data_IF_252182886714
#
_entry.id   IF_252182886714
#
_cell.length_a   1.000
_cell.length_b   1.000
_cell.length_c   1.000
_cell.angle_alpha   90.00
_cell.angle_beta   90.00
_cell.angle_gamma   90.00
#
_symmetry.space_group_name_H-M   'P 1'
#
loop_
_entity.id
_entity.type
_entity.pdbx_description
1 polymer ?
#
# COMPACT_ATOMS: atom_id res chain seq x y z
N UNK A 1 -13.62 14.60 -3.84
CA UNK A 1 -12.78 13.30 -3.17
C UNK A 1 -12.06 12.44 -3.87
N UNK A 2 -10.83 11.95 -3.49
CA UNK A 2 -10.10 10.96 -3.98
C UNK A 2 -10.43 9.45 -3.20
N UNK A 3 -10.93 8.57 -4.45
CA UNK A 3 -11.37 7.20 -3.73
C UNK A 3 -10.29 6.26 -4.71
N UNK A 4 -9.80 5.51 -3.48
CA UNK A 4 -8.44 4.03 -4.54
C UNK A 4 -9.52 2.85 -3.97
N UNK A 5 -8.80 2.09 -4.80
CA UNK A 5 -9.10 0.83 -4.98
C UNK A 5 -8.40 -0.15 -4.32
N UNK A 6 -8.78 -0.39 -3.28
CA UNK A 6 -7.75 -2.15 -2.54
C UNK A 6 -8.37 -3.72 -3.19
N UNK A 7 -7.59 -4.50 -3.37
CA UNK A 7 -8.14 -5.87 -3.77
C UNK A 7 -8.54 -5.96 -4.99
N UNK A 8 -8.32 -5.34 -6.43
CA UNK A 8 -8.60 -6.11 -7.62
C UNK A 8 -9.70 -7.01 -7.92
N UNK A 9 -9.16 -8.10 -7.01
CA UNK A 9 -9.62 -9.34 -7.29
C UNK A 9 -10.69 -9.36 -6.09
N UNK A 10 -11.99 -9.98 -6.79
CA UNK A 10 -13.07 -10.27 -6.46
C UNK A 10 -13.27 -11.68 -6.45
N UNK A 11 -12.93 -12.89 -5.42
CA UNK A 11 -12.81 -14.07 -5.07
C UNK A 11 -11.83 -14.65 -4.99
N UNK A 12 -12.10 -16.28 -4.38
CA UNK A 12 -11.18 -17.10 -4.32
C UNK A 12 -10.86 -17.73 -5.64
N UNK A 13 -9.51 -17.80 -6.37
CA UNK A 13 -8.58 -18.56 -7.43
C UNK A 13 -7.93 -17.75 -7.71
N UNK A 14 -7.08 -18.44 -9.11
CA UNK A 14 -6.37 -18.34 -9.93
C UNK A 14 -7.37 -17.23 -10.91
N UNK A 15 -6.50 -15.84 -11.53
CA UNK A 15 -7.25 -14.83 -12.17
C UNK A 15 -6.27 -15.13 -13.08
N UNK A 16 -6.96 -15.19 -14.41
CA UNK A 16 -6.26 -15.00 -15.47
C UNK A 16 -5.11 -13.08 -15.43
N UNK A 17 -4.12 -13.23 -15.48
CA UNK A 17 -3.76 -11.79 -15.72
C UNK A 17 -4.13 -10.69 -16.43
N UNK A 18 -4.50 -10.81 -17.28
CA UNK A 18 -5.13 -10.05 -18.32
C UNK A 18 -6.64 -9.51 -17.49
N UNK A 19 -7.29 -9.72 -16.74
CA UNK A 19 -8.30 -9.57 -16.19
C UNK A 19 -7.85 -8.31 -15.17
N UNK A 20 -7.00 -8.53 -14.28
CA UNK A 20 -6.48 -7.38 -13.83
C UNK A 20 -6.18 -6.45 -14.65
N UNK A 21 -5.67 -6.16 -15.42
CA UNK A 21 -5.06 -5.04 -15.93
C UNK A 21 -6.48 -4.47 -16.68
N UNK A 22 -8.03 -5.40 -17.19
CA UNK A 22 -8.96 -4.89 -17.71
C UNK A 22 -9.64 -4.34 -16.42
N UNK A 23 -9.08 -4.45 -15.39
CA UNK A 23 -10.25 -4.50 -14.40
C UNK A 23 -9.76 -2.86 -13.89
N UNK A 24 -8.05 -2.61 -13.82
CA UNK A 24 -7.47 -1.54 -14.14
C UNK A 24 -7.59 -0.62 -14.46
N UNK A 25 -8.18 -0.58 -15.96
CA UNK A 25 -8.67 0.23 -16.89
C UNK A 25 -10.02 0.74 -16.54
N UNK A 26 -10.64 0.19 -16.04
CA UNK A 26 -12.46 0.08 -16.03
C UNK A 26 -12.46 1.53 -14.67
N UNK A 27 -11.39 0.52 -13.78
CA UNK A 27 -11.58 1.71 -12.51
C UNK A 27 -11.30 2.81 -12.72
N UNK A 28 -9.99 3.00 -14.05
CA UNK A 28 -9.59 4.26 -14.13
C UNK A 28 -10.56 5.25 -15.48
N UNK A 29 -11.21 4.29 -16.30
CA UNK A 29 -12.42 4.77 -16.68
C UNK A 29 -13.60 5.40 -15.76
N UNK A 30 -14.21 4.53 -14.82
CA UNK A 30 -14.67 5.17 -13.64
C UNK A 30 -14.25 6.34 -13.45
N UNK A 31 -13.13 6.71 -12.74
CA UNK A 31 -12.60 7.88 -12.52
C UNK A 31 -11.97 7.89 -11.10
N UNK A 32 -11.89 6.16 -10.70
CA UNK A 32 -10.61 6.18 -9.25
C UNK A 32 -9.84 6.75 -9.22
N UNK A 33 -9.23 7.44 -8.33
CA UNK A 33 -7.56 8.00 -8.50
C UNK A 33 -6.41 6.94 -7.82
N UNK A 34 -6.92 6.05 -7.90
CA UNK A 34 -5.45 5.00 -7.38
C UNK A 34 -5.93 3.57 -7.27
N UNK A 35 -5.45 2.45 -7.57
CA UNK A 35 -5.11 1.07 -7.18
C UNK A 35 -4.10 0.80 -5.98
N UNK A 36 -4.70 0.14 -5.44
CA UNK A 36 -3.71 -0.34 -4.02
C UNK A 36 -3.75 -2.14 -3.93
N UNK A 37 -2.52 -2.18 -4.58
CA UNK A 37 -1.71 -3.73 -4.09
C UNK A 37 -1.21 -4.31 -3.44
N UNK A 38 -2.33 -5.58 -2.34
CA UNK A 38 -1.88 -6.41 -1.25
C UNK A 38 -0.29 -6.95 -1.93
N UNK A 39 0.61 -7.75 -0.65
CA UNK A 39 1.20 -8.81 -0.56
C UNK A 39 1.03 -9.77 0.04
N UNK A 40 1.52 -10.58 -0.10
CA UNK A 40 1.94 -11.94 0.25
C UNK A 40 3.10 -12.55 -0.56
N UNK A 41 3.90 -13.02 -0.12
CA UNK A 41 5.17 -13.96 -1.35
C UNK A 41 4.55 -15.56 -1.16
N UNK A 42 4.12 -15.99 -0.07
CA UNK A 42 3.51 -16.76 0.16
C UNK A 42 2.44 -17.45 1.00
N UNK A 43 2.01 -18.18 0.29
CA UNK A 43 0.87 -18.75 1.33
C UNK A 43 0.12 -19.91 2.18
N UNK A 44 0.07 -20.27 3.16
CA UNK A 44 0.20 -21.30 4.19
C UNK A 44 -1.32 -22.11 4.49
N UNK A 45 -1.42 -23.16 4.74
CA UNK A 45 -2.46 -24.04 4.38
C UNK A 45 -3.39 -23.85 6.29
N UNK A 46 -1.91 -23.33 6.96
CA UNK A 46 -2.48 -22.83 8.30
C UNK A 46 -1.51 -21.50 8.79
N UNK A 47 -2.15 -21.03 9.82
CA UNK A 47 -0.96 -19.97 10.28
C UNK A 47 -1.02 -19.84 11.81
N UNK A 48 0.08 -19.99 12.39
CA UNK A 48 0.10 -19.98 13.77
C UNK A 48 0.46 -18.18 14.37
N UNK A 49 1.07 -17.63 13.59
CA UNK A 49 0.68 -15.47 13.42
C UNK A 49 -0.96 -15.35 13.67
N UNK A 50 -1.24 -14.47 14.53
CA UNK A 50 -2.40 -13.60 14.42
C UNK A 50 -2.10 -12.36 13.49
N UNK A 51 -3.10 -12.67 12.65
CA UNK A 51 -3.46 -11.36 11.76
C UNK A 51 -3.99 -10.52 12.53
N UNK A 52 -3.43 -9.19 12.70
CA UNK A 52 -3.59 -8.08 13.43
C UNK A 52 -5.06 -7.04 13.06
N UNK A 53 -5.18 -7.64 11.97
CA UNK A 53 -6.65 -6.64 11.43
C UNK A 53 -7.53 -6.59 11.55
N UNK A 54 -8.25 -7.93 11.88
CA UNK A 54 -9.67 -8.73 11.95
C UNK A 54 -9.60 -9.80 13.00
N UNK A 55 -10.64 -10.07 13.60
CA UNK A 55 -11.16 -11.25 15.12
C UNK A 55 -11.12 -12.43 14.12
N UNK A 56 -11.49 -12.61 12.57
CA UNK A 56 -11.55 -13.69 12.03
C UNK A 56 -10.10 -14.70 11.75
N UNK A 57 -9.14 -14.27 11.67
CA UNK A 57 -7.65 -14.85 11.78
C UNK A 57 -7.42 -15.18 10.92
N UNK A 58 -6.66 -16.27 10.24
CA UNK A 58 -5.96 -16.72 9.06
C UNK A 58 -7.09 -16.74 7.55
N UNK A 59 -8.40 -16.91 8.07
CA UNK A 59 -9.17 -17.31 7.05
C UNK A 59 -9.82 -16.08 5.76
N UNK A 60 -9.58 -15.19 6.18
CA UNK A 60 -9.00 -13.97 5.12
C UNK A 60 -7.80 -14.19 4.46
N UNK A 61 -7.07 -14.66 4.82
CA UNK A 61 -5.60 -14.97 3.89
C UNK A 61 -5.96 -15.90 2.77
N UNK A 62 -6.67 -16.60 2.69
CA UNK A 62 -7.13 -17.71 1.98
C UNK A 62 -7.94 -17.14 0.77
N UNK A 63 -8.20 -15.71 1.26
CA UNK A 63 -8.95 -15.18 -0.10
C UNK A 63 -8.39 -14.54 -1.06
N UNK A 64 -6.78 -14.19 -0.80
CA UNK A 64 -5.94 -13.43 -1.70
C UNK A 64 -5.02 -14.72 -2.35
N UNK A 65 -4.92 -16.28 -2.22
CA UNK A 65 -5.09 -16.98 -3.38
C UNK A 65 -5.18 -16.29 -4.74
N UNK A 66 -4.11 -16.16 -5.47
CA UNK A 66 -4.22 -15.84 -6.69
C UNK A 66 -3.69 -14.33 -6.86
N UNK A 67 -3.17 -13.49 -5.88
CA UNK A 67 -3.02 -12.31 -6.00
C UNK A 67 -1.47 -12.19 -6.75
N UNK A 68 -1.08 -11.86 -7.66
CA UNK A 68 0.19 -11.66 -8.48
C UNK A 68 1.43 -10.89 -7.30
N UNK A 69 2.54 -10.75 -7.63
CA UNK A 69 3.51 -10.24 -6.95
C UNK A 69 3.18 -8.32 -7.03
N UNK A 70 3.16 -7.81 -6.17
CA UNK A 70 2.61 -6.56 -6.57
C UNK A 70 3.52 -5.59 -7.34
N UNK A 71 4.82 -5.59 -7.26
CA UNK A 71 5.58 -5.00 -8.31
C UNK A 71 5.55 -5.49 -9.79
N UNK A 72 5.74 -6.55 -9.57
CA UNK A 72 5.37 -7.33 -11.24
C UNK A 72 3.52 -6.63 -11.85
N UNK A 73 2.75 -6.52 -11.22
CA UNK A 73 1.75 -6.35 -11.35
C UNK A 73 1.49 -4.73 -11.89
N UNK A 74 2.40 -4.36 -10.33
CA UNK A 74 2.00 -2.74 -10.97
C UNK A 74 2.78 -2.32 -12.44
N UNK A 75 3.84 -2.52 -12.39
CA UNK A 75 4.34 -2.60 -13.86
C UNK A 75 3.30 -2.96 -14.88
N UNK A 76 2.48 -4.08 -15.11
CA UNK A 76 1.37 -4.56 -16.18
C UNK A 76 0.87 -3.12 -15.65
N UNK A 77 -0.38 -3.03 -15.21
CA UNK A 77 -1.38 -1.66 -14.77
C UNK A 77 -0.73 -0.80 -15.60
N UNK A 78 0.79 0.01 -14.54
CA UNK A 78 0.81 1.08 -15.35
C UNK A 78 1.57 1.01 -16.68
N UNK A 79 1.45 0.01 -18.08
CA UNK A 79 1.53 0.14 -19.15
C UNK A 79 0.10 0.49 -19.95
N UNK A 80 -0.80 -0.59 -18.78
CA UNK A 80 -2.57 -0.71 -19.22
C UNK A 80 -3.23 0.87 -18.96
N UNK A 81 -2.78 1.98 -17.90
CA UNK A 81 -3.48 3.15 -17.75
C UNK A 81 -2.33 3.71 -17.96
N UNK A 82 -3.06 5.36 -17.83
CA UNK A 82 -2.58 6.48 -18.61
C UNK A 82 -2.55 7.50 -17.13
N UNK A 83 -3.69 7.76 -16.30
CA UNK A 83 -3.37 8.67 -15.52
C UNK A 83 -3.32 7.67 -13.60
N UNK A 84 -4.45 6.76 -13.98
CA UNK A 84 -4.01 5.88 -12.47
C UNK A 84 -3.27 5.76 -11.72
N UNK A 85 -3.14 6.22 -10.42
CA UNK A 85 -2.67 5.93 -9.85
C UNK A 85 -2.02 4.64 -9.16
N UNK A 86 -0.73 4.15 -8.59
CA UNK A 86 -0.28 2.83 -8.16
C UNK A 86 -0.18 2.43 -7.12
N UNK A 87 -0.23 1.89 -6.38
CA UNK A 87 0.23 1.72 -4.67
C UNK A 87 0.68 0.04 -4.58
N UNK A 88 1.16 0.37 -3.68
CA UNK A 88 1.13 -1.01 -2.73
C UNK A 88 0.46 -0.67 -1.26
N UNK A 89 -0.18 -1.70 -0.70
CA UNK A 89 -1.05 -1.75 0.59
C UNK A 89 -0.93 -3.05 1.37
N UNK A 90 0.33 -3.44 1.96
CA UNK A 90 1.63 -2.81 1.71
C UNK A 90 2.73 -3.80 1.76
N UNK A 91 3.59 -3.17 0.63
CA UNK A 91 4.91 -4.02 0.67
C UNK A 91 5.93 -4.36 1.65
N UNK A 92 5.67 -5.67 1.80
CA UNK A 92 6.48 -6.38 2.93
C UNK A 92 8.24 -5.88 3.05
N UNK A 93 8.44 -4.75 3.18
CA UNK A 93 9.90 -4.01 2.87
C UNK A 93 11.33 -5.32 3.47
N UNK A 94 11.18 -5.68 4.62
CA UNK A 94 12.28 -6.28 4.92
C UNK A 94 12.33 -8.10 4.78
N UNK A 95 11.46 -8.46 3.89
CA UNK A 95 11.31 -9.64 3.23
C UNK A 95 12.08 -9.84 1.83
N UNK A 96 12.68 -8.59 1.53
CA UNK A 96 13.43 -8.56 0.18
C UNK A 96 14.55 -7.63 0.52
N UNK A 97 15.16 -8.01 -0.39
CA UNK A 97 16.87 -7.54 -1.04
C UNK A 97 16.53 -6.02 -0.86
N UNK A 98 16.63 -4.81 -0.21
CA UNK A 98 16.77 -3.57 -0.61
C UNK A 98 17.31 -2.45 -1.45
N UNK A 99 18.88 -3.08 -2.15
CA UNK A 99 18.78 -2.73 -3.33
C UNK A 99 18.35 -3.09 -4.67
N UNK A 100 17.75 -4.74 -4.80
CA UNK A 100 16.71 -5.15 -5.91
C UNK A 100 15.50 -4.47 -5.60
N UNK A 101 14.84 -3.98 -5.03
CA UNK A 101 13.82 -3.61 -4.66
C UNK A 101 13.44 -1.78 -4.88
N UNK A 102 14.59 -1.16 -4.72
CA UNK A 102 14.86 -0.09 -4.90
C UNK A 102 14.51 0.07 -6.58
N UNK A 103 15.89 -0.25 -7.20
CA UNK A 103 15.75 -0.79 -8.75
C UNK A 103 14.12 -1.07 -9.18
N UNK A 104 13.65 -1.82 -8.20
CA UNK A 104 12.45 -2.41 -9.11
C UNK A 104 11.40 -1.07 -9.02
N UNK A 105 10.90 -0.73 -8.07
CA UNK A 105 10.41 0.60 -7.35
C UNK A 105 10.59 1.79 -8.44
N UNK A 106 11.75 2.02 -8.59
CA UNK A 106 12.54 3.23 -9.69
C UNK A 106 12.12 2.95 -11.14
N UNK A 107 12.11 1.64 -11.75
CA UNK A 107 11.58 1.07 -12.65
C UNK A 107 10.44 1.22 -12.80
N UNK A 108 9.28 1.09 -11.77
CA UNK A 108 7.66 0.88 -12.43
C UNK A 108 7.44 2.55 -12.23
N UNK A 109 8.06 3.26 -11.00
CA UNK A 109 8.12 4.80 -11.48
C UNK A 109 8.14 5.72 -12.51
N UNK A 110 9.40 5.46 -13.12
CA UNK A 110 9.77 5.65 -14.92
C UNK A 110 9.12 5.05 -15.69
N UNK A 111 8.32 3.62 -15.58
CA UNK A 111 7.17 2.75 -16.49
C UNK A 111 5.75 3.65 -16.34
N UNK A 112 5.34 3.81 -15.39
CA UNK A 112 4.17 4.52 -15.06
C UNK A 112 4.25 6.50 -15.21
N UNK A 113 5.36 6.84 -15.85
CA UNK A 113 5.07 8.10 -15.60
C UNK A 113 5.36 9.28 -14.21
N UNK A 114 5.68 8.84 -13.24
CA UNK A 114 5.35 9.08 -11.81
C UNK A 114 4.21 9.00 -10.98
N UNK A 115 3.44 8.02 -11.08
CA UNK A 115 2.45 7.26 -10.78
C UNK A 115 2.57 6.82 -10.07
N UNK A 116 3.71 6.37 -9.75
CA UNK A 116 3.78 5.17 -8.64
C UNK A 116 3.71 6.00 -6.80
N UNK A 117 3.21 4.82 -5.93
CA UNK A 117 3.20 5.02 -4.38
C UNK A 117 3.84 3.89 -4.04
N UNK A 118 4.77 4.28 -2.96
CA UNK A 118 5.03 3.15 -2.37
C UNK A 118 4.74 2.52 -1.08
N UNK A 119 3.58 2.10 -1.02
CA UNK A 119 3.01 1.55 0.54
C UNK A 119 3.91 0.85 0.84
N UNK A 120 4.34 0.68 2.26
CA UNK A 120 5.43 -0.64 2.39
C UNK A 120 4.85 -0.84 3.98
N UNK A 121 5.11 -2.01 4.96
CA UNK A 121 4.46 -2.38 5.63
C UNK A 121 6.22 -3.10 6.50
N UNK A 122 5.84 -3.71 7.72
CA UNK A 122 6.59 -4.94 8.21
C UNK A 122 6.08 -6.16 8.14
N UNK A 123 4.78 -6.51 8.05
CA UNK A 123 4.77 -8.14 7.63
C UNK A 123 3.94 -8.29 9.34
N UNK A 124 3.20 -9.54 8.83
CA UNK A 124 2.63 -9.89 10.41
C UNK A 124 2.90 -11.77 10.38
N UNK A 125 3.30 -12.09 9.30
CA UNK A 125 3.25 -13.66 9.38
C UNK A 125 4.59 -13.98 9.58
N UNK A 126 4.62 -15.18 11.01
CA UNK A 126 6.48 -15.66 11.08
C UNK A 126 6.98 -16.71 9.83
N UNK A 127 5.80 -17.01 9.67
CA UNK A 127 5.53 -18.68 8.79
C UNK A 127 6.26 -17.69 7.00
N UNK A 128 5.60 -16.56 6.80
CA UNK A 128 6.52 -16.17 5.79
C UNK A 128 8.02 -16.03 5.47
N UNK A 129 8.17 -15.10 6.99
CA UNK A 129 9.63 -14.81 6.94
C UNK A 129 10.49 -15.70 6.93
N UNK A 130 9.82 -17.15 8.05
CA UNK A 130 10.81 -18.29 8.06
C UNK A 130 11.04 -18.77 6.39
N UNK A 131 9.76 -18.87 5.82
CA UNK A 131 10.05 -19.74 4.38
C UNK A 131 11.12 -18.72 3.24
N UNK A 132 10.64 -17.47 3.89
CA UNK A 132 12.03 -17.04 2.86
C UNK A 132 13.49 -17.10 3.69
N UNK A 133 13.73 -17.41 4.63
CA UNK A 133 15.22 -17.12 5.31
C UNK A 133 15.58 -16.05 5.80
N UNK A 134 14.55 -15.23 6.33
CA UNK A 134 14.90 -13.93 7.00
C UNK A 134 14.52 -13.70 8.30
N UNK A 135 15.59 -13.14 9.13
CA UNK A 135 14.65 -13.35 10.52
C UNK A 135 13.49 -12.35 10.88
N UNK A 136 12.95 -13.34 11.61
CA UNK A 136 11.23 -12.09 11.84
C UNK A 136 11.71 -11.22 12.59
N UNK A 137 12.16 -11.45 13.54
CA UNK A 137 13.00 -10.57 15.09
C UNK A 137 13.96 -8.98 14.16
N UNK A 138 13.65 -8.05 14.95
CA UNK A 138 14.23 -6.50 14.40
C UNK A 138 13.87 -6.69 12.66
N UNK A 139 12.30 -6.75 12.49
CA UNK A 139 12.04 -6.73 11.19
C UNK A 139 11.53 -4.92 11.25
N UNK A 140 11.07 -4.42 12.33
CA UNK A 140 10.99 -2.87 12.02
C UNK A 140 12.38 -2.10 12.29
N UNK A 141 13.11 -2.38 12.73
CA UNK A 141 14.57 -1.96 12.81
C UNK A 141 15.35 -2.40 11.14
N UNK A 142 14.82 -3.20 10.23
CA UNK A 142 15.65 -3.78 9.33
C UNK A 142 15.12 -2.78 8.29
N UNK A 143 13.46 -2.87 8.68
CA UNK A 143 12.54 -1.53 7.06
C UNK A 143 13.00 -0.18 7.76
N UNK A 144 13.63 0.01 8.91
CA UNK A 144 13.88 1.71 9.12
C UNK A 144 15.21 1.98 7.85
N UNK A 145 16.22 0.79 8.57
CA UNK A 145 17.53 0.88 7.17
C UNK A 145 17.02 0.53 5.90
N UNK A 146 16.41 -0.21 5.59
CA UNK A 146 16.46 -0.17 4.28
C UNK A 146 15.69 0.75 3.18
N UNK A 147 14.67 1.29 4.37
CA UNK A 147 14.16 2.65 3.85
C UNK A 147 15.06 3.39 3.45
N UNK A 148 16.13 3.72 4.55
CA UNK A 148 16.80 4.83 4.34
C UNK A 148 18.05 4.37 3.35
N UNK A 149 18.61 3.27 3.19
CA UNK A 149 18.97 2.92 2.00
C UNK A 149 18.16 3.21 0.80
N UNK A 150 17.32 2.48 0.54
CA UNK A 150 16.45 2.97 -0.59
C UNK A 150 17.00 4.07 -1.08
N UNK A 151 16.24 5.10 0.20
CA UNK A 151 16.13 6.62 -0.05
C UNK A 151 17.69 6.94 -0.97
N UNK A 152 18.48 6.44 -0.69
CA UNK A 152 20.15 7.39 -0.89
C UNK A 152 20.60 6.60 -2.38
N UNK A 153 19.62 5.13 -2.44
CA UNK A 153 19.85 4.53 -4.14
C UNK A 153 19.13 5.31 -4.72
N UNK A 154 17.81 6.29 -4.58
CA UNK A 154 16.95 6.98 -5.55
C UNK A 154 17.30 8.37 -5.09
N UNK A 155 18.01 8.73 -4.73
CA UNK A 155 18.91 10.22 -4.67
C UNK A 155 19.38 10.35 -6.12
N UNK A 156 19.51 11.89 -6.41
CA UNK A 156 20.04 12.12 -7.64
C UNK A 156 21.95 12.26 -7.97
N UNK A 157 22.29 11.19 -6.61
CA UNK A 157 23.80 11.15 -6.83
C UNK A 157 23.97 9.89 -7.60
N UNK A 158 24.68 10.22 -8.26
CA UNK A 158 25.08 8.48 -9.79
C UNK A 158 25.48 7.77 -8.72
N UNK A 159 26.50 7.86 -8.14
CA UNK A 159 27.34 6.65 -6.93
C UNK A 159 26.74 7.16 -5.69
N UNK A 160 26.60 5.72 -4.83
CA UNK A 160 26.22 5.71 -3.68
C UNK A 160 26.69 4.60 -2.78
N UNK A 161 27.03 5.05 -1.42
CA UNK A 161 27.79 4.06 -0.73
C UNK A 161 26.72 4.13 0.46
N UNK A 162 26.25 2.71 1.30
CA UNK A 162 25.17 2.47 2.64
C UNK A 162 26.12 2.28 3.31
N UNK A 163 26.10 1.64 4.39
CA UNK A 163 27.10 1.30 5.75
C UNK A 163 25.88 1.68 6.93
N UNK A 164 24.99 0.35 7.07
CA UNK A 164 24.13 -0.03 8.12
C UNK A 164 24.67 -1.32 8.64
N UNK A 165 23.58 -2.01 9.16
CA UNK A 165 23.80 -3.42 10.54
C UNK A 165 23.10 -4.38 9.66
N UNK A 166 21.95 -3.70 8.94
CA UNK A 166 21.25 -4.87 7.90
C UNK A 166 21.26 -4.95 6.50
N UNK A 167 22.05 -3.74 5.99
CA UNK A 167 21.98 -3.74 4.57
C UNK A 167 23.85 -2.64 4.75
N UNK A 168 25.05 -3.11 3.97
CA UNK A 168 25.76 -2.36 3.39
C UNK A 168 26.51 -2.45 2.03
N UNK A 169 26.66 -1.62 1.27
CA UNK A 169 27.29 -1.34 -0.06
C UNK A 169 28.48 -0.85 -0.10
N UNK A 170 29.67 -1.21 -0.90
CA UNK A 170 30.74 -0.41 -1.55
C UNK A 170 30.11 0.49 -2.51
N UNK A 171 30.65 1.86 -2.93
CA UNK A 171 30.46 2.35 -3.96
C UNK A 171 29.65 1.53 -5.66
N UNK A 172 28.11 1.99 -5.75
CA UNK A 172 27.61 1.02 -6.56
C UNK A 172 26.65 2.49 -7.45
N UNK A 173 26.23 2.30 -8.43
CA UNK A 173 25.22 3.10 -9.78
C UNK A 173 24.13 2.18 -8.98
N UNK A 174 22.88 2.39 -9.04
CA UNK A 174 21.62 2.34 -9.10
C UNK A 174 20.85 2.98 -9.75
N UNK A 175 20.54 2.24 -11.41
CA UNK A 175 19.62 3.04 -12.21
C UNK A 175 18.42 2.01 -12.66
N UNK A 176 17.53 2.65 -13.40
CA UNK A 176 17.20 4.45 -13.59
C UNK A 176 16.42 4.68 -11.89
N UNK A 177 17.09 5.94 -12.38
CA UNK A 177 16.50 6.85 -11.14
C UNK A 177 14.83 6.92 -11.20
N UNK A 178 14.06 7.64 -9.94
CA UNK A 178 12.92 7.41 -9.83
C UNK A 178 12.12 8.64 -11.12
N UNK A 179 11.12 8.46 -12.01
CA UNK A 179 11.13 9.46 -12.55
C UNK A 179 10.08 11.07 -11.60
N UNK A 180 9.84 10.67 -10.57
CA UNK A 180 9.34 11.60 -9.07
C UNK A 180 10.63 11.65 -8.49
N UNK A 181 11.04 13.36 -8.21
CA UNK A 181 11.56 13.87 -7.91
C UNK A 181 12.23 13.71 -6.29
N UNK A 182 10.86 13.27 -5.69
CA UNK A 182 10.57 12.74 -4.03
C UNK A 182 9.61 11.36 -4.77
N UNK A 183 10.04 10.51 -4.92
CA UNK A 183 9.06 9.08 -4.61
C UNK A 183 8.52 9.03 -3.28
N UNK A 184 7.00 9.04 -3.41
CA UNK A 184 6.29 9.00 -2.15
C UNK A 184 6.14 7.35 -1.43
N UNK A 185 7.07 7.45 -0.23
CA UNK A 185 6.73 6.18 0.50
C UNK A 185 5.29 6.03 1.48
N UNK A 186 4.36 5.38 1.91
CA UNK A 186 3.12 5.83 2.33
C UNK A 186 3.19 4.32 3.32
N UNK A 187 3.70 4.90 4.95
CA UNK A 187 3.76 3.99 5.73
C UNK A 187 2.85 3.50 6.21
N UNK A 188 2.61 1.93 5.79
CA UNK A 188 1.06 1.32 6.56
C UNK A 188 1.37 0.69 8.13
N UNK A 189 0.45 0.94 9.13
CA UNK A 189 0.11 0.31 10.43
C UNK A 189 -0.38 1.55 11.06
N UNK A 190 -0.34 1.47 12.52
CA UNK A 190 -0.97 1.76 13.56
C UNK A 190 -0.50 2.09 14.78
N UNK A 191 1.02 1.54 14.78
CA UNK A 191 1.24 1.20 16.12
C UNK A 191 1.84 2.75 16.08
N UNK A 192 2.74 2.81 17.21
CA UNK A 192 3.81 4.17 17.69
C UNK A 192 5.48 3.96 16.80
N UNK A 193 5.62 2.70 16.81
CA UNK A 193 6.40 2.36 15.65
C UNK A 193 6.32 2.92 14.29
N UNK A 194 4.95 3.11 13.72
CA UNK A 194 4.63 3.56 12.49
C UNK A 194 4.17 5.20 12.41
N UNK A 195 3.79 5.95 13.92
CA UNK A 195 4.30 7.26 13.55
C UNK A 195 5.38 7.39 13.39
N UNK A 196 6.56 6.99 14.14
CA UNK A 196 8.37 7.08 14.42
C UNK A 196 8.73 7.31 12.58
N UNK A 197 7.89 6.21 12.03
CA UNK A 197 8.80 5.60 11.23
C UNK A 197 8.05 6.77 10.09
N UNK A 198 6.90 7.10 9.81
CA UNK A 198 6.17 8.40 9.01
C UNK A 198 7.06 9.73 9.41
N UNK A 199 7.20 9.94 10.48
CA UNK A 199 8.41 11.26 10.52
C UNK A 199 9.78 11.46 9.97
N UNK A 200 9.97 10.24 10.12
CA UNK A 200 11.55 10.06 9.48
C UNK A 200 11.74 9.68 8.20
N UNK A 201 11.33 9.21 7.57
CA UNK A 201 11.29 8.10 5.98
C UNK A 201 9.81 8.62 5.32
N UNK A 202 8.67 8.79 5.70
CA UNK A 202 7.77 8.31 5.12
C UNK A 202 7.13 10.26 4.08
N UNK A 203 6.17 9.97 3.25
CA UNK A 203 5.39 10.88 2.83
C UNK A 203 4.28 10.60 3.30
N UNK A 204 3.35 10.04 4.23
CA UNK A 204 2.46 9.67 4.01
C UNK A 204 1.82 8.28 4.93
N UNK A 205 0.82 8.35 5.24
CA UNK A 205 0.23 6.99 6.16
C UNK A 205 -0.59 7.01 5.28
N UNK A 206 -0.77 5.17 5.93
CA UNK A 206 -1.71 3.94 5.25
C UNK A 206 -2.48 3.30 6.38
N UNK A 207 -3.23 3.99 6.89
CA UNK A 207 -4.13 3.05 8.22
C UNK A 207 -5.21 2.06 7.59
N UNK A 208 -5.11 1.19 8.51
CA UNK A 208 -6.14 -0.57 7.81
C UNK A 208 -7.77 -0.15 8.57
N UNK A 209 -8.66 -0.33 8.34
CA UNK A 209 -9.71 -0.43 9.00
C UNK A 209 -10.00 0.05 10.19
N UNK A 210 -9.66 1.37 9.97
CA UNK A 210 -9.88 2.22 10.83
C UNK A 210 -11.14 3.15 11.33
N UNK A 211 -12.04 3.07 12.76
CA UNK A 211 -13.05 4.20 12.88
C UNK A 211 -12.26 5.81 13.16
N UNK A 212 -13.28 6.00 12.51
CA UNK A 212 -13.04 7.60 12.64
C UNK A 212 -12.48 7.69 14.02
N UNK A 213 -12.67 7.66 14.76
CA UNK A 213 -12.41 7.87 16.48
C UNK A 213 -10.67 7.42 16.48
N UNK A 214 -10.28 6.25 16.14
CA UNK A 214 -9.15 5.74 16.12
C UNK A 214 -7.94 6.94 14.77
N UNK A 215 -8.75 7.25 13.83
CA UNK A 215 -8.25 8.34 12.35
C UNK A 215 -7.94 9.44 13.16
N UNK A 216 -8.74 10.26 13.98
CA UNK A 216 -8.26 11.41 14.43
C UNK A 216 -6.93 11.15 16.15
N UNK A 217 -7.53 9.89 16.61
CA UNK A 217 -6.46 10.28 17.46
C UNK A 217 -4.72 9.91 17.02
N UNK A 218 -5.13 8.85 15.84
CA UNK A 218 -3.76 8.63 15.09
C UNK A 218 -3.10 9.82 14.54
N UNK A 219 -3.71 10.45 13.74
CA UNK A 219 -3.58 11.83 13.25
C UNK A 219 -3.34 13.12 14.00
N UNK A 220 -3.96 12.98 15.96
CA UNK A 220 -3.52 14.62 16.66
C UNK A 220 -2.00 13.83 16.64
N UNK A 221 -1.96 12.15 17.44
CA UNK A 221 -0.53 12.08 17.65
C UNK A 221 0.62 12.09 16.98
N UNK A 222 0.13 12.35 15.57
CA UNK A 222 0.65 12.05 14.12
C UNK A 222 1.17 13.65 14.33
N UNK A 223 0.71 14.65 14.05
CA UNK A 223 1.08 16.00 14.63
C UNK A 223 1.91 16.58 15.30
N UNK A 224 1.48 15.95 16.71
CA UNK A 224 2.62 16.15 17.87
C UNK A 224 3.89 15.89 17.66
N UNK A 225 4.08 14.76 16.78
CA UNK A 225 6.05 14.10 16.64
C UNK A 225 6.29 15.27 14.89
N UNK A 226 5.21 15.55 14.28
CA UNK A 226 5.54 16.13 12.86
C UNK A 226 6.38 17.74 13.55
N UNK A 227 5.22 18.08 14.27
CA UNK A 227 5.57 19.52 14.77
C UNK A 227 7.35 19.18 15.37
N UNK A 228 7.21 18.48 16.70
CA UNK A 228 8.84 18.10 17.62
C UNK A 228 9.67 17.69 16.29
N UNK A 229 9.72 17.17 15.14
CA UNK A 229 10.51 16.97 14.31
C UNK A 229 10.62 18.52 13.12
N UNK A 230 9.94 19.68 13.92
CA UNK A 230 9.78 20.39 12.78
C UNK A 230 9.71 19.99 11.10
N UNK A 231 8.62 19.72 10.51
CA UNK A 231 7.67 18.67 9.69
C UNK A 231 6.32 19.49 9.57
N UNK A 232 5.79 19.66 8.55
CA UNK A 232 4.61 20.20 8.68
C UNK A 232 3.66 18.96 8.06
N UNK A 233 1.81 18.97 8.67
CA UNK A 233 1.36 17.65 7.99
C UNK A 233 0.81 17.71 7.10
N UNK A 234 0.84 19.17 6.15
CA UNK A 234 0.21 18.79 4.51
C UNK A 234 1.51 18.94 3.86
N UNK A 235 3.05 17.77 4.44
CA UNK A 235 3.86 16.81 3.19
C UNK A 235 3.66 15.55 3.27
N UNK A 236 2.57 15.52 3.86
CA UNK A 236 1.98 13.90 3.98
C UNK A 236 0.81 13.85 3.44
N UNK A 237 0.98 12.40 2.65
CA UNK A 237 -0.78 12.23 2.39
C UNK A 237 -1.56 11.42 2.81
N UNK A 238 -2.55 11.42 3.53
CA UNK A 238 -2.59 10.65 4.71
C UNK A 238 -4.21 9.43 3.84
N UNK A 239 -3.88 8.21 3.98
CA UNK A 239 -4.93 7.60 3.41
C UNK A 239 -5.50 6.39 4.76
N UNK A 240 -6.49 6.07 4.18
CA UNK A 240 -7.15 5.05 5.27
C UNK A 240 -8.21 4.06 4.60
N UNK A 241 -8.20 2.62 4.65
CA UNK A 241 -8.94 1.74 4.13
C UNK A 241 -9.82 1.56 4.70
N UNK A 242 -10.90 1.09 4.09
CA UNK A 242 -12.58 1.00 4.10
C UNK A 242 -12.55 0.06 3.24
N UNK A 243 -13.30 -1.24 4.18
CA UNK A 243 -13.84 -2.80 3.38
C UNK A 243 -14.78 -2.25 4.01
N UNK A 244 -15.82 -2.81 2.75
CA UNK A 244 -17.16 -3.05 2.59
C UNK A 244 -17.79 -4.23 4.07
N UNK A 245 -18.84 -3.80 4.55
CA UNK A 245 -19.32 -4.96 5.56
C UNK A 245 -20.07 -6.13 4.59
N UNK A 246 -20.84 -5.41 3.21
CA UNK A 246 -21.12 -6.84 2.45
C UNK A 246 -21.55 -5.72 0.78
N UNK A 247 -21.79 -6.54 -0.26
CA UNK A 247 -22.15 -6.04 -1.64
C UNK A 247 -24.03 -5.95 -1.95
N UNK A 248 -24.21 -5.36 -0.71
CA UNK A 248 -25.63 -4.47 -0.64
C UNK A 248 -25.32 -3.03 -0.86
N UNK A 249 -26.66 -2.30 -1.58
CA UNK A 249 -26.59 -0.75 -1.69
C UNK A 249 -26.63 -0.18 -0.36
N UNK A 250 -27.17 -0.96 0.52
CA UNK A 250 -27.13 -0.55 1.97
C UNK A 250 -25.52 -0.69 2.43
N UNK A 251 -25.12 -1.18 2.60
CA UNK A 251 -23.63 -1.80 2.57
C UNK A 251 -22.64 -0.48 1.86
N UNK A 252 -23.04 -0.37 0.97
CA UNK A 252 -22.65 1.23 0.18
C UNK A 252 -22.92 2.46 0.50
N UNK A 253 -23.76 2.63 1.26
CA UNK A 253 -23.83 3.45 1.31
C UNK A 253 -23.54 3.96 2.98
N UNK A 254 -23.41 3.06 4.08
CA UNK A 254 -22.90 2.93 5.16
C UNK A 254 -21.47 3.43 4.77
N UNK A 255 -20.55 2.97 3.55
CA UNK A 255 -19.43 3.37 3.40
C UNK A 255 -19.42 4.32 3.01
N UNK A 256 -20.50 5.05 1.81
CA UNK A 256 -20.60 6.62 1.51
C UNK A 256 -20.42 7.30 2.83
N UNK A 257 -20.80 7.16 3.93
CA UNK A 257 -20.72 7.88 5.26
C UNK A 257 -19.46 7.97 6.10
N UNK A 258 -18.84 6.69 5.94
CA UNK A 258 -17.59 6.54 6.35
C UNK A 258 -16.60 7.39 5.51
N UNK A 259 -16.38 7.09 4.01
CA UNK A 259 -15.86 8.07 3.21
C UNK A 259 -16.29 9.98 3.69
N UNK A 260 -17.35 10.22 3.57
CA UNK A 260 -17.55 11.54 3.99
C UNK A 260 -16.82 12.26 5.39
N UNK A 261 -16.94 11.51 6.18
CA UNK A 261 -16.41 11.09 7.86
C UNK A 261 -15.07 11.49 7.73
N UNK A 262 -14.49 10.38 6.79
CA UNK A 262 -13.19 10.53 6.54
C UNK A 262 -12.25 11.51 5.93
N UNK A 263 -13.18 12.43 4.90
CA UNK A 263 -12.63 13.63 4.84
C UNK A 263 -12.46 14.31 5.54
N UNK A 264 -13.80 14.65 6.12
CA UNK A 264 -13.71 15.67 7.28
C UNK A 264 -12.71 15.96 8.38
N UNK A 265 -12.18 14.28 8.32
CA UNK A 265 -11.15 14.61 9.82
C UNK A 265 -9.89 14.59 8.80
N UNK A 266 -9.81 14.74 7.38
CA UNK A 266 -8.46 15.77 6.87
C UNK A 266 -7.73 14.40 6.14
N UNK A 267 -8.42 13.66 5.82
CA UNK A 267 -7.86 11.78 4.88
C UNK A 267 -8.15 12.78 3.83
N UNK A 268 -7.07 12.02 2.76
CA UNK A 268 -6.57 13.00 1.36
C UNK A 268 -7.22 12.04 0.43
N UNK A 269 -7.42 10.53 0.74
CA UNK A 269 -7.97 9.49 0.09
C UNK A 269 -8.14 8.35 0.91
N UNK A 270 -9.75 7.82 0.42
CA UNK A 270 -9.86 6.95 0.64
C UNK A 270 -10.08 5.38 0.36
N UNK A 271 -8.97 4.33 0.72
CA UNK A 271 -9.21 3.46 -0.62
C UNK A 271 -10.12 2.49 0.23
N UNK A 272 -11.25 2.40 -0.62
CA UNK A 272 -12.17 1.37 -0.87
C UNK A 272 -11.93 -0.39 -1.29
N UNK A 273 -12.15 -1.69 -0.46
CA UNK A 273 -12.53 -2.19 -0.70
C UNK A 273 -14.18 -2.83 -1.15
N UNK A 274 -15.00 -2.52 -1.99
CA UNK A 274 -16.18 -3.36 -2.36
C UNK A 274 -16.14 -4.54 -2.73
N UNK A 275 -17.49 -5.20 -1.29
CA UNK A 275 -17.46 -6.81 -1.75
C UNK A 275 -17.70 -7.13 -2.83
N UNK A 276 -17.37 -7.02 -4.56
CA UNK A 276 -17.98 -7.28 -5.69
C UNK A 276 -17.54 -8.41 -6.07
N UNK A 277 -18.88 -8.95 -6.36
CA UNK A 277 -17.73 -10.54 -6.92
C UNK A 277 -17.98 -10.65 -8.57
N UNK A 278 -17.54 -11.58 -9.16
CA UNK A 278 -16.90 -11.77 -10.33
C UNK A 278 -18.03 -11.60 -11.64
N UNK A 279 -19.26 -12.16 -11.08
CA UNK A 279 -20.12 -12.16 -12.17
C UNK A 279 -20.86 -11.04 -12.82
N UNK A 280 -20.57 -9.61 -12.45
CA UNK A 280 -21.52 -8.40 -12.11
C UNK A 280 -20.43 -7.61 -12.33
N UNK A 281 -18.76 -7.95 -12.03
CA UNK A 281 -18.38 -6.84 -11.80
C UNK A 281 -18.22 -5.07 -11.96
N UNK A 282 -18.31 -5.15 -13.40
CA UNK A 282 -18.18 -4.19 -14.23
C UNK A 282 -19.09 -3.02 -13.81
N UNK A 283 -20.72 -3.92 -13.56
CA UNK A 283 -21.99 -3.03 -13.59
C UNK A 283 -22.10 -2.63 -12.11
N UNK A 284 -21.77 -3.66 -11.02
CA UNK A 284 -21.77 -3.18 -9.40
C UNK A 284 -20.33 -2.30 -9.16
N UNK A 285 -19.06 -2.24 -9.98
CA UNK A 285 -18.25 -1.10 -9.24
C UNK A 285 -18.61 0.17 -9.88
N UNK A 286 -19.51 0.19 -11.20
CA UNK A 286 -20.06 1.54 -11.34
C UNK A 286 -21.65 1.84 -10.21
N UNK A 287 -21.30 1.35 -9.99
CA UNK A 287 -23.16 1.39 -9.41
C UNK A 287 -22.80 1.86 -7.89
N UNK A 288 -21.48 0.70 -7.24
CA UNK A 288 -20.61 1.31 -6.18
C UNK A 288 -20.21 2.63 -6.27
N UNK A 289 -19.77 3.02 -7.44
CA UNK A 289 -19.33 4.90 -7.74
C UNK A 289 -20.11 5.41 -7.69
N UNK A 290 -21.51 5.13 -7.66
CA UNK A 290 -22.45 5.94 -7.93
C UNK A 290 -22.88 6.44 -6.55
N UNK A 291 -22.99 5.51 -5.72
CA UNK A 291 -23.66 5.54 -4.57
C UNK A 291 -22.30 6.25 -3.74
N UNK A 292 -21.42 6.18 -3.89
CA UNK A 292 -20.15 6.38 -2.71
C UNK A 292 -19.94 7.86 -2.85
N UNK A 293 -20.02 8.20 -4.38
CA UNK A 293 -20.72 10.23 -4.95
C UNK A 293 -18.98 10.12 -6.04
N UNK A 294 -18.66 9.28 -6.77
CA UNK A 294 -17.44 9.29 -7.35
C UNK A 294 -17.70 10.20 -8.60
#
# INVERSE_FOLDING_TARGET
>A
MKLGISELFPGSGPRDGRWSMDAAQLIEEIGYNSVWLPEHVVFFPSYSSQYPYESGGAQEVHRMLGVHDPLVLAGAIAAATTTLRIGTYVFVVPQRNPIITARQVASIDQLSGGRFQFGVGVGWSEEEYAALDVPFERRGERMNEYLAAMRALWDEAEETTFSGEFVEFEPLYCFPKPAQKRLPVIVGGNSRATLERIVKYGDGWAGYSRTHEDIKVFTEKLSVLMEAAGRDMSELSLKVGRRSKGATEKDWEDDRAYIEEAFRLGIDEVVVSPRIGDANYEKDMRRYAEIVGL
#
